data_IF_615180708734
#
_entry.id   IF_615180708734
#
_cell.length_a   1.000
_cell.length_b   1.000
_cell.length_c   1.000
_cell.angle_alpha   90.00
_cell.angle_beta   90.00
_cell.angle_gamma   90.00
#
_symmetry.space_group_name_H-M   'P 1'
#
loop_
_entity.id
_entity.type
_entity.pdbx_description
1 polymer ?
#
# COMPACT_ATOMS: atom_id res chain seq x y z
N UNK A 1 -10.08 -8.66 -3.84
CA UNK A 1 -9.62 -9.04 -1.79
C UNK A 1 -8.89 -10.23 -2.03
N UNK A 2 -7.17 -9.39 -0.97
CA UNK A 2 -6.45 -10.53 -0.73
C UNK A 2 -6.06 -10.83 0.61
N UNK A 3 -6.36 -11.84 1.33
CA UNK A 3 -6.08 -12.26 2.46
C UNK A 3 -4.46 -13.52 2.56
N UNK A 4 -4.36 -12.49 3.39
CA UNK A 4 -2.83 -13.71 4.09
C UNK A 4 -2.36 -13.39 5.50
N UNK A 5 -2.46 -14.21 5.91
CA UNK A 5 -1.83 -13.94 7.58
C UNK A 5 -3.01 -13.05 8.35
N UNK A 6 -2.59 -11.82 9.11
CA UNK A 6 -3.53 -11.23 9.23
C UNK A 6 -4.14 -9.98 8.57
N UNK A 7 -2.66 -9.95 7.39
CA UNK A 7 -3.56 -8.79 6.49
C UNK A 7 -4.67 -9.02 5.56
N UNK A 8 -5.59 -7.57 6.01
CA UNK A 8 -6.59 -7.65 4.56
C UNK A 8 -6.61 -6.64 3.68
N UNK A 9 -6.32 -6.78 2.38
CA UNK A 9 -5.97 -5.54 1.42
C UNK A 9 -7.10 -6.01 0.48
N UNK A 10 -7.91 -4.62 0.31
CA UNK A 10 -8.68 -4.79 -0.47
C UNK A 10 -8.13 -3.91 -2.02
N UNK A 11 -8.49 -3.96 -3.39
CA UNK A 11 -7.34 -3.48 -4.20
C UNK A 11 -8.48 -3.36 -5.43
N UNK A 12 -8.75 -2.54 -6.28
CA UNK A 12 -9.21 -1.96 -7.88
C UNK A 12 -8.26 -2.90 -8.55
N UNK A 13 -6.71 -2.78 -8.53
CA UNK A 13 -5.70 -3.24 -9.18
C UNK A 13 -5.20 -4.67 -8.99
N UNK A 14 -4.64 -5.44 -9.95
CA UNK A 14 -3.91 -6.78 -9.59
C UNK A 14 -2.96 -7.14 -7.99
N UNK A 15 -2.94 -8.07 -7.83
CA UNK A 15 -2.36 -8.01 -6.32
C UNK A 15 -1.20 -8.94 -6.63
N UNK A 16 0.13 -8.99 -7.06
CA UNK A 16 1.27 -10.25 -7.58
C UNK A 16 1.59 -10.58 -6.15
N UNK A 17 2.23 -11.70 -6.08
CA UNK A 17 3.30 -12.23 -4.46
C UNK A 17 4.60 -12.02 -5.85
N UNK A 18 5.36 -11.40 -4.78
CA UNK A 18 6.51 -11.09 -5.45
C UNK A 18 7.75 -11.70 -4.85
N UNK A 19 7.28 -12.04 -3.61
CA UNK A 19 8.20 -12.98 -2.51
C UNK A 19 7.32 -13.40 -1.56
N UNK A 20 7.77 -14.89 -1.02
CA UNK A 20 7.14 -15.23 -0.04
C UNK A 20 7.96 -16.62 0.99
N UNK A 21 8.53 -15.77 1.97
CA UNK A 21 9.30 -17.06 2.82
C UNK A 21 7.99 -17.20 4.00
N UNK A 22 8.59 -18.28 4.97
CA UNK A 22 7.39 -18.99 5.59
C UNK A 22 7.16 -17.48 6.68
N UNK A 23 7.48 -16.73 6.89
CA UNK A 23 7.05 -15.62 7.92
C UNK A 23 7.17 -14.51 7.58
N UNK A 24 7.46 -14.20 6.50
CA UNK A 24 7.33 -12.90 5.41
C UNK A 24 6.52 -12.81 4.32
N UNK A 25 5.84 -12.09 3.77
CA UNK A 25 5.48 -11.65 2.11
C UNK A 25 5.63 -10.12 1.79
N UNK A 26 6.10 -10.48 0.40
CA UNK A 26 6.15 -8.88 -0.26
C UNK A 26 4.95 -9.33 -1.48
N UNK A 27 4.27 -8.16 -1.39
CA UNK A 27 3.80 -7.63 -2.77
C UNK A 27 3.89 -7.04 -3.38
N UNK A 28 3.17 -7.13 -4.65
CA UNK A 28 3.60 -6.03 -5.93
C UNK A 28 2.08 -5.83 -6.59
N UNK A 29 1.59 -3.83 -6.55
CA UNK A 29 0.46 -3.51 -6.39
C UNK A 29 0.97 -2.67 -8.20
N UNK A 30 0.53 -3.11 -9.48
CA UNK A 30 0.44 -1.79 -10.20
C UNK A 30 -0.08 -0.63 -10.61
N UNK A 31 0.15 0.29 -10.12
CA UNK A 31 -0.64 1.76 -10.12
C UNK A 31 -0.63 2.09 -11.88
N UNK A 32 0.04 1.90 -12.50
CA UNK A 32 0.19 2.37 -14.16
C UNK A 32 0.31 4.13 -14.18
N UNK A 33 1.60 4.31 -13.12
CA UNK A 33 1.77 6.17 -13.30
C UNK A 33 0.80 7.36 -12.85
N UNK A 34 -0.18 5.92 -12.29
CA UNK A 34 -1.59 7.17 -11.22
C UNK A 34 -0.83 7.83 -10.72
N UNK A 35 -1.69 9.09 -10.16
CA UNK A 35 -1.87 9.67 -8.98
C UNK A 35 -2.22 9.00 -7.50
N UNK A 36 -1.73 9.17 -6.46
CA UNK A 36 -1.51 8.55 -5.44
C UNK A 36 -2.24 9.48 -3.97
N UNK A 37 -3.07 9.25 -3.52
CA UNK A 37 -3.74 9.95 -2.49
C UNK A 37 -3.61 9.30 -1.26
N UNK A 38 -2.57 9.48 0.00
CA UNK A 38 -2.77 8.64 1.00
C UNK A 38 -3.59 9.19 2.38
N UNK A 39 -4.68 8.81 2.38
CA UNK A 39 -5.91 9.37 3.72
C UNK A 39 -4.40 9.63 4.98
N UNK A 40 -4.93 10.58 5.04
CA UNK A 40 -3.70 10.84 6.76
C UNK A 40 -5.14 10.99 8.19
N UNK A 41 -6.32 10.76 7.77
CA UNK A 41 -7.18 10.73 8.55
C UNK A 41 -6.84 12.03 9.83
N UNK A 42 -6.86 11.53 11.23
CA UNK A 42 -6.66 12.12 12.31
C UNK A 42 -5.18 12.86 12.25
N UNK A 43 -4.98 13.77 12.18
CA UNK A 43 -3.17 13.85 12.55
C UNK A 43 -2.79 15.55 12.99
N UNK A 44 -1.57 15.78 13.62
CA UNK A 44 -1.25 16.48 14.50
C UNK A 44 -0.97 17.92 13.43
N UNK A 45 -0.58 17.40 12.05
CA UNK A 45 -0.35 18.60 11.12
C UNK A 45 -1.49 19.48 9.91
N UNK A 46 -2.89 18.91 11.07
CA UNK A 46 -4.06 19.02 10.36
C UNK A 46 -4.06 18.70 8.69
N UNK A 47 -3.77 17.66 8.25
CA UNK A 47 -4.00 17.99 6.68
C UNK A 47 -4.54 16.61 6.30
N UNK A 48 -5.09 16.46 5.54
CA UNK A 48 -6.29 15.78 4.97
C UNK A 48 -5.39 14.36 4.11
N UNK A 49 -4.51 14.85 3.33
CA UNK A 49 -4.00 13.92 2.61
C UNK A 49 -2.45 14.62 2.14
N UNK A 50 -1.63 13.15 1.66
CA UNK A 50 -0.40 13.34 1.03
C UNK A 50 -0.28 12.54 -0.48
N UNK A 51 -0.17 13.43 -1.28
CA UNK A 51 -0.29 12.85 -2.70
C UNK A 51 1.41 12.90 -3.31
N UNK A 52 1.07 11.85 -4.24
CA UNK A 52 2.24 11.56 -4.62
C UNK A 52 1.72 11.18 -6.27
N UNK A 53 2.54 11.98 -7.31
CA UNK A 53 1.94 12.27 -8.73
C UNK A 53 2.90 11.06 -9.34
N UNK A 54 2.28 10.32 -10.71
CA UNK A 54 2.76 9.42 -11.01
C UNK A 54 3.39 8.00 -10.66
N UNK A 55 2.46 7.48 -9.71
CA UNK A 55 3.20 6.40 -9.65
C UNK A 55 3.03 5.12 -9.94
N UNK A 56 4.39 4.21 -10.33
CA UNK A 56 4.11 3.39 -10.97
C UNK A 56 3.56 2.51 -10.48
N UNK A 57 4.17 1.98 -9.20
CA UNK A 57 3.39 0.57 -8.10
C UNK A 57 3.66 0.75 -6.81
N UNK A 58 3.00 -0.12 -6.15
CA UNK A 58 3.33 -0.12 -4.75
C UNK A 58 4.38 -1.52 -4.39
N UNK A 59 5.22 -1.61 -3.35
CA UNK A 59 5.54 -2.47 -3.26
C UNK A 59 5.08 -2.56 -1.28
N UNK A 60 4.15 -3.81 -0.97
CA UNK A 60 3.68 -3.93 0.65
C UNK A 60 4.68 -5.13 0.79
N UNK A 61 5.76 -4.72 1.44
CA UNK A 61 6.26 -6.25 2.83
C UNK A 61 5.21 -6.02 3.75
N UNK A 62 5.22 -7.41 4.46
CA UNK A 62 4.56 -7.54 5.45
C UNK A 62 4.87 -8.92 6.03
N UNK A 63 5.01 -9.13 7.43
CA UNK A 63 4.99 -10.14 8.30
C UNK A 63 3.62 -10.74 8.71
N UNK A 64 3.48 -12.06 8.53
CA UNK A 64 2.17 -13.20 8.23
C UNK A 64 1.67 -13.10 9.91
N UNK A 65 2.49 -13.19 10.48
CA UNK A 65 2.27 -13.13 12.60
C UNK A 65 2.32 -11.61 12.66
N UNK A 66 2.13 -10.74 12.16
CA UNK A 66 2.57 -9.17 12.66
C UNK A 66 1.23 -8.57 12.07
N UNK A 67 1.49 -7.42 12.71
CA UNK A 67 0.17 -6.17 12.45
C UNK A 67 0.71 -4.66 11.70
N UNK A 68 2.24 -5.11 11.47
CA UNK A 68 3.16 -3.81 10.91
C UNK A 68 3.21 -4.04 9.37
N UNK A 69 3.37 -3.31 8.04
CA UNK A 69 3.78 -3.46 7.13
C UNK A 69 4.40 -2.13 6.67
N UNK A 70 5.24 -2.70 5.33
CA UNK A 70 5.95 -0.83 4.79
C UNK A 70 5.51 -1.27 3.81
N UNK A 71 4.69 0.20 3.11
CA UNK A 71 4.71 0.38 1.92
C UNK A 71 5.54 0.85 1.34
N UNK A 72 6.21 1.05 -0.25
CA UNK A 72 7.18 1.13 -0.82
C UNK A 72 6.64 1.42 -1.91
N UNK A 73 6.58 2.99 -2.03
CA UNK A 73 6.03 4.26 -3.32
C UNK A 73 7.13 3.88 -4.34
N UNK A 74 7.31 3.24 -5.80
CA UNK A 74 8.06 3.39 -6.84
C UNK A 74 7.36 4.24 -7.46
N UNK A 75 8.42 4.58 -8.54
CA UNK A 75 9.02 5.52 -9.65
C UNK A 75 8.84 4.74 -10.98
N UNK A 76 9.42 3.88 -10.63
CA UNK A 76 9.46 2.50 -11.86
C UNK A 76 9.53 1.32 -11.61
N UNK A 77 9.48 0.10 -12.24
CA UNK A 77 9.16 -1.13 -11.59
C UNK A 77 9.97 -1.91 -10.90
N UNK A 78 11.33 -1.42 -10.98
CA UNK A 78 12.98 -1.93 -10.04
C UNK A 78 12.23 -1.16 -8.81
N UNK A 79 12.73 -2.53 -8.07
CA UNK A 79 12.41 -2.49 -6.46
C UNK A 79 13.38 -0.96 -5.68
N UNK A 80 14.34 -0.50 -6.50
CA UNK A 80 15.18 0.27 -6.04
C UNK A 80 14.99 1.60 -6.80
N UNK A 81 13.27 1.89 -7.16
CA UNK A 81 13.26 2.72 -7.73
C UNK A 81 12.39 3.60 -6.40
N UNK A 82 12.33 2.96 -5.51
CA UNK A 82 11.49 3.05 -4.17
C UNK A 82 12.25 4.53 -4.04
N UNK A 83 10.90 5.80 -3.95
CA UNK A 83 10.94 7.22 -3.72
C UNK A 83 10.58 7.53 -2.40
N UNK A 84 9.58 7.22 -1.54
CA UNK A 84 9.08 7.09 -0.36
C UNK A 84 8.62 5.66 0.14
N UNK A 85 8.66 5.83 1.84
CA UNK A 85 8.19 4.81 2.11
C UNK A 85 7.67 4.69 3.74
N UNK A 86 6.68 4.73 4.19
CA UNK A 86 6.13 4.48 5.55
C UNK A 86 5.81 2.93 5.69
N UNK A 87 5.73 3.14 7.48
CA UNK A 87 4.98 1.94 7.93
C UNK A 87 3.12 2.08 8.67
N UNK A 88 2.70 1.01 8.75
CA UNK A 88 1.08 1.05 8.47
C UNK A 88 1.21 0.16 9.48
N UNK A 89 0.30 0.40 10.98
CA UNK A 89 -0.29 -0.47 11.61
C UNK A 89 -1.62 -0.60 11.55
N UNK A 90 -1.90 -1.87 11.04
CA UNK A 90 -3.20 -2.70 10.04
C UNK A 90 -3.94 -3.36 11.54
N UNK A 91 -3.48 -2.99 12.59
CA UNK A 91 -4.37 -4.38 13.35
C UNK A 91 -5.88 -3.92 13.34
N UNK A 92 -6.52 -4.64 13.49
CA UNK A 92 -8.40 -4.90 13.36
C UNK A 92 -8.63 -4.12 12.04
N UNK A 93 -8.04 -4.09 10.95
CA UNK A 93 -8.49 -3.02 9.95
C UNK A 93 -8.22 -3.77 8.39
N UNK A 94 -8.71 -3.36 7.29
CA UNK A 94 -7.84 -3.82 6.25
C UNK A 94 -7.36 -2.31 5.36
N UNK A 95 -7.11 -2.47 4.70
CA UNK A 95 -6.18 -1.56 3.79
C UNK A 95 -6.83 -2.21 2.28
N UNK A 96 -7.01 -0.31 1.96
CA UNK A 96 -7.81 -0.49 0.55
C UNK A 96 -7.18 0.60 -0.12
N UNK A 97 -6.98 0.02 -1.86
CA UNK A 97 -6.22 0.36 -2.67
C UNK A 97 -7.14 0.85 -3.80
N UNK A 98 -8.16 2.28 -3.93
CA UNK A 98 -9.41 2.17 -4.48
C UNK A 98 -8.80 3.08 -5.71
N UNK A 99 -8.87 2.45 -7.03
CA UNK A 99 -9.41 3.30 -8.15
C UNK A 99 -10.40 4.39 -8.49
N UNK A 100 -10.37 5.51 -8.69
CA UNK A 100 -11.55 6.35 -8.39
C UNK A 100 -10.92 7.29 -10.04
N UNK A 101 -10.77 6.21 -10.85
CA UNK A 101 -10.16 7.23 -12.43
C UNK A 101 -9.57 8.11 -12.68
N UNK A 102 -8.92 8.96 -11.61
CA UNK A 102 -8.02 10.15 -12.06
C UNK A 102 -6.65 10.17 -11.21
N UNK A 103 -7.54 9.25 -9.85
CA UNK A 103 -6.49 8.74 -8.78
C UNK A 103 -6.36 7.35 -7.98
N UNK A 104 -5.60 7.39 -7.16
CA UNK A 104 -5.88 6.15 -6.52
C UNK A 104 -6.04 6.44 -5.04
N UNK A 105 -6.92 5.91 -4.45
CA UNK A 105 -6.77 6.07 -2.99
C UNK A 105 -6.41 5.02 -2.31
N UNK A 106 -5.43 5.21 -1.24
CA UNK A 106 -4.88 4.72 0.19
C UNK A 106 -5.17 4.65 1.29
N UNK A 107 -6.10 4.23 1.86
CA UNK A 107 -6.66 4.42 3.07
C UNK A 107 -7.01 3.05 3.95
N UNK A 108 -6.97 3.04 5.29
CA UNK A 108 -7.14 2.18 6.11
C UNK A 108 -8.58 2.27 6.94
N UNK A 109 -9.44 1.07 6.90
CA UNK A 109 -10.69 1.26 7.28
C UNK A 109 -11.12 0.27 8.41
N UNK A 110 -11.41 0.30 9.35
CA UNK A 110 -11.82 -0.89 10.42
C UNK A 110 -12.74 -1.96 9.98
#
# INVERSE_FOLDING_TARGET
>A
MFKKGNLILKSDFDIRVIKEDDMDMDLFIDLNYRNLDIDMGKNDLNISRIQFPKVRGLVIRFSKNGYIMTCHILRDIDLHSAFANFEIDYKDSSINIINLNEKVEFFKAK
#
